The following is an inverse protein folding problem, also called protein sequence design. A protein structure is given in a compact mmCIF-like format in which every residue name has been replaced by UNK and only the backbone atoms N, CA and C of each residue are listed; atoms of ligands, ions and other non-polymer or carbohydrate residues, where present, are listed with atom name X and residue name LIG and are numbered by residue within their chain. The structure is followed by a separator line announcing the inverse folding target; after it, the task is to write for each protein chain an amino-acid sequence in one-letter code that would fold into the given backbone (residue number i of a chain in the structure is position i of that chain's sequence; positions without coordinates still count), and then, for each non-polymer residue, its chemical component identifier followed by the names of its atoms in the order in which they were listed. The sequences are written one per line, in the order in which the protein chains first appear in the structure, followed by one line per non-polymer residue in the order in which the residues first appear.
data_IF_641121464820
#
_entry.id   IF_641121464820
#
_cell.length_a   1.000
_cell.length_b   1.000
_cell.length_c   1.000
_cell.angle_alpha   90.00
_cell.angle_beta   90.00
_cell.angle_gamma   90.00
#
_symmetry.space_group_name_H-M   'P 1'
#
loop_
_entity.id
_entity.type
_entity.pdbx_description
1 polymer ?
#
# COMPACT_ATOMS: atom_id res chain seq x y z
N UNK A 1 -12.50 16.07 -3.09
CA UNK A 1 -11.79 16.06 -1.95
C UNK A 1 -11.93 14.94 -1.38
N UNK A 2 -13.75 14.31 -1.36
CA UNK A 2 -13.65 13.32 0.15
C UNK A 2 -13.20 12.05 -0.14
N UNK A 3 -13.00 11.18 -1.54
CA UNK A 3 -12.99 10.50 -2.07
C UNK A 3 -10.84 10.35 -2.19
N UNK A 4 -10.73 11.40 -2.12
CA UNK A 4 -9.58 11.46 -1.81
C UNK A 4 -8.88 11.05 -0.39
N UNK A 5 -9.37 11.82 0.35
CA UNK A 5 -8.84 11.19 1.96
C UNK A 5 -9.47 10.20 2.45
N UNK A 6 -10.63 9.40 1.78
CA UNK A 6 -11.24 8.12 1.98
C UNK A 6 -10.01 7.25 1.34
N UNK A 7 -9.37 7.28 0.71
CA UNK A 7 -8.02 6.50 0.36
C UNK A 7 -6.97 6.87 1.06
N UNK A 8 -6.58 7.93 1.57
CA UNK A 8 -6.02 8.03 2.40
C UNK A 8 -5.67 7.81 4.12
N UNK A 9 -6.88 7.62 4.31
CA UNK A 9 -7.61 7.65 5.51
C UNK A 9 -7.47 5.96 5.58
N UNK A 10 -7.93 5.28 4.70
CA UNK A 10 -7.95 3.54 4.75
C UNK A 10 -6.38 3.60 4.46
N UNK A 11 -5.35 3.93 3.95
CA UNK A 11 -4.25 3.74 4.30
C UNK A 11 -3.35 3.85 5.43
N UNK A 12 -3.91 4.98 5.91
CA UNK A 12 -3.25 5.12 7.31
C UNK A 12 -3.76 4.34 8.69
N UNK A 13 -4.96 3.91 8.48
CA UNK A 13 -5.80 3.24 9.75
C UNK A 13 -5.90 1.56 9.39
N UNK A 14 -5.98 1.19 7.91
CA UNK A 14 -6.09 -0.51 8.15
C UNK A 14 -5.16 -0.90 7.01
N UNK A 15 -5.05 -0.51 5.63
CA UNK A 15 -3.33 -1.17 4.97
C UNK A 15 -1.70 -0.81 5.54
N UNK A 16 -1.81 0.70 6.44
CA UNK A 16 -0.22 0.60 6.79
C UNK A 16 -0.47 -0.22 8.36
N UNK A 17 -1.66 0.04 9.15
CA UNK A 17 -1.76 -0.78 10.13
C UNK A 17 -1.36 -2.36 10.20
N UNK A 18 -2.34 -3.03 8.88
CA UNK A 18 -1.61 -4.31 8.31
C UNK A 18 -0.34 -4.79 8.00
N UNK A 19 0.22 -3.78 7.47
CA UNK A 19 1.94 -3.97 7.07
C UNK A 19 2.88 -3.88 8.32
N UNK A 20 2.30 -2.75 9.51
CA UNK A 20 2.71 -2.73 10.85
C UNK A 20 3.35 -4.35 11.71
N UNK A 21 1.86 -4.83 11.17
CA UNK A 21 2.08 -5.82 12.42
C UNK A 21 2.64 -6.97 12.04
N UNK A 22 3.46 -6.88 10.60
CA UNK A 22 4.73 -7.87 10.56
C UNK A 22 6.20 -7.61 11.43
N UNK A 23 6.47 -6.97 11.38
CA UNK A 23 7.34 -6.19 12.51
C UNK A 23 7.39 -5.60 13.39
N UNK A 24 6.40 -5.06 13.91
CA UNK A 24 5.94 -3.73 15.22
C UNK A 24 4.83 -4.37 15.64
N UNK A 25 4.63 -5.90 15.85
CA UNK A 25 3.57 -6.39 16.95
C UNK A 25 3.59 -6.28 18.27
N UNK A 26 4.98 -6.10 18.69
CA UNK A 26 5.27 -5.46 20.00
C UNK A 26 4.30 -4.11 20.66
N UNK A 27 3.98 -3.47 19.67
CA UNK A 27 3.07 -2.22 19.66
C UNK A 27 2.00 -2.81 20.58
N UNK A 28 1.34 -3.98 20.11
CA UNK A 28 0.12 -4.28 20.75
C UNK A 28 -0.10 -5.87 21.40
N UNK A 29 1.54 -6.41 21.60
CA UNK A 29 1.37 -7.84 22.26
C UNK A 29 2.68 -7.67 23.13
N UNK A 30 2.63 -9.05 24.03
CA UNK A 30 3.98 -8.80 24.32
C UNK A 30 4.65 -10.37 24.16
N UNK A 31 4.34 -11.81 23.86
CA UNK A 31 4.69 -12.66 23.73
C UNK A 31 5.06 -12.96 22.25
N UNK A 32 6.10 -13.57 21.93
CA UNK A 32 7.10 -14.07 20.76
C UNK A 32 5.91 -14.77 19.86
N UNK A 33 5.42 -15.86 20.78
CA UNK A 33 4.17 -16.18 19.57
C UNK A 33 3.43 -15.84 19.15
N UNK A 34 2.72 -14.47 19.61
CA UNK A 34 1.75 -13.72 19.00
C UNK A 34 2.16 -12.73 18.10
N UNK A 35 3.84 -12.67 18.18
CA UNK A 35 4.38 -11.44 16.84
C UNK A 35 4.62 -13.17 16.00
N UNK A 36 4.96 -14.46 15.91
CA UNK A 36 5.15 -14.89 15.10
C UNK A 36 3.70 -15.09 14.22
N UNK A 37 2.27 -15.36 15.06
CA UNK A 37 1.10 -14.71 14.69
C UNK A 37 0.94 -14.12 13.65
N UNK A 38 1.06 -13.06 14.04
CA UNK A 38 0.80 -11.71 13.48
C UNK A 38 1.42 -11.44 12.06
N UNK A 39 2.98 -11.94 12.52
CA UNK A 39 3.92 -11.83 11.08
C UNK A 39 3.18 -12.71 10.14
N UNK A 40 2.73 -14.30 10.40
CA UNK A 40 2.09 -15.16 9.47
C UNK A 40 0.70 -14.76 8.60
N UNK A 41 0.16 -13.89 9.58
CA UNK A 41 -1.55 -13.20 9.19
C UNK A 41 -1.18 -12.00 8.69
N UNK A 42 0.40 -11.33 8.41
CA UNK A 42 -0.15 -10.07 7.75
C UNK A 42 -0.01 -10.30 6.00
N UNK A 43 0.47 -10.88 5.22
CA UNK A 43 0.33 -11.64 4.20
C UNK A 43 -0.96 -11.88 3.35
N UNK A 44 -1.59 -12.35 4.56
CA UNK A 44 -3.10 -12.20 3.43
C UNK A 44 -3.53 -11.01 4.27
N UNK A 45 -3.45 -10.07 5.19
CA UNK A 45 -4.21 -9.25 5.40
C UNK A 45 -3.94 -7.70 4.35
N UNK A 46 -2.37 -8.00 4.07
CA UNK A 46 -2.05 -7.14 2.83
C UNK A 46 -2.73 -7.42 1.44
N UNK A 47 -2.66 -8.75 1.25
CA UNK A 47 -3.41 -9.49 0.15
C UNK A 47 -5.02 -8.94 -0.12
N UNK A 48 -5.76 -8.50 1.60
CA UNK A 48 -7.05 -8.55 1.28
C UNK A 48 -6.93 -6.72 1.11
N UNK A 49 -6.03 -6.27 1.63
CA UNK A 49 -6.09 -4.80 1.19
C UNK A 49 -5.53 -4.21 -0.01
N UNK A 50 -4.66 -4.93 -0.71
CA UNK A 50 -4.53 -5.17 -2.72
C UNK A 50 -5.93 -5.09 -3.05
N UNK A 51 -6.57 -6.40 -2.36
CA UNK A 51 -7.61 -6.61 -3.07
C UNK A 51 -8.50 -5.03 -3.25
N UNK A 52 -8.57 -4.88 -2.13
CA UNK A 52 -9.60 -3.40 -1.47
C UNK A 52 -9.32 -2.77 -2.89
N UNK A 53 -8.02 -2.14 -2.39
CA UNK A 53 -7.09 -1.24 -3.55
C UNK A 53 -7.18 -1.20 -5.18
N UNK A 54 -7.18 -2.67 -5.50
CA UNK A 54 -7.91 -2.63 -6.89
C UNK A 54 -9.45 -2.52 -7.22
N UNK A 55 -10.18 -3.08 -6.33
CA UNK A 55 -11.64 -3.20 -6.50
C UNK A 55 -12.16 -1.38 -6.08
N UNK A 56 -11.73 -0.65 -5.28
CA UNK A 56 -12.36 0.07 -4.39
C UNK A 56 -11.59 1.49 -4.23
N UNK A 57 -10.58 1.18 -4.08
CA UNK A 57 -9.62 2.99 -4.30
C UNK A 57 -9.37 3.28 -5.48
N UNK A 58 -8.67 2.37 -6.68
CA UNK A 58 -8.21 2.91 -7.57
C UNK A 58 -8.81 2.84 -8.37
N UNK A 59 -9.72 4.20 -9.50
CA UNK A 59 -10.69 4.88 -10.65
C UNK A 59 -9.74 4.54 -11.81
N UNK A 60 -7.98 4.65 -12.02
CA UNK A 60 -7.88 4.36 -12.83
C UNK A 60 -6.87 5.47 -14.31
N UNK A 61 -5.71 5.59 -14.29
CA UNK A 61 -4.83 5.39 -13.10
C UNK A 61 -4.47 5.26 -12.27
N UNK A 62 -4.79 6.69 -11.73
CA UNK A 62 -4.63 7.25 -10.17
C UNK A 62 -5.66 7.01 -9.25
N UNK A 63 -6.15 7.55 -8.26
CA UNK A 63 -7.33 7.29 -7.19
C UNK A 63 -8.41 7.70 -7.72
N UNK A 64 -8.04 9.03 -8.42
CA UNK A 64 -9.09 9.57 -8.79
C UNK A 64 -9.30 9.58 -10.41
N UNK A 65 -8.57 8.89 -11.25
CA UNK A 65 -9.55 8.45 -12.51
C UNK A 65 -7.75 9.36 -12.88
N UNK A 66 -8.18 9.63 -13.92
CA UNK A 66 -6.66 10.77 -14.65
C UNK A 66 -5.80 11.55 -14.04
N UNK A 67 -6.72 12.30 -12.78
CA UNK A 67 -6.16 13.16 -12.11
C UNK A 67 -5.47 12.87 -11.02
N UNK A 68 -3.82 12.81 -10.39
CA UNK A 68 -3.31 12.97 -9.45
C UNK A 68 -3.53 13.72 -8.62
N UNK A 69 -3.65 13.05 -7.47
CA UNK A 69 -4.34 13.86 -6.32
C UNK A 69 -2.83 13.30 -4.87
N UNK A 70 -2.86 13.79 -3.55
CA UNK A 70 -2.38 13.30 -2.03
C UNK A 70 -2.61 11.56 -2.25
N UNK A 71 -3.09 11.34 -2.81
CA UNK A 71 -3.63 10.20 -2.30
C UNK A 71 -2.70 9.01 -3.20
N UNK A 72 -2.38 9.38 -3.96
CA UNK A 72 -1.44 8.70 -4.73
C UNK A 72 -0.03 8.40 -4.03
N UNK A 73 0.85 9.62 -3.97
CA UNK A 73 2.06 9.51 -3.17
C UNK A 73 2.12 8.86 -1.98
N UNK A 74 0.98 8.71 -1.43
CA UNK A 74 0.57 7.89 -0.15
C UNK A 74 0.45 6.18 -1.11
N UNK A 75 -0.23 6.17 -1.39
CA UNK A 75 -0.73 4.56 -2.23
C UNK A 75 0.34 4.09 -3.00
N UNK A 76 1.42 5.09 -3.31
CA UNK A 76 2.20 3.98 -4.60
C UNK A 76 3.67 3.64 -3.14
N UNK A 77 3.54 4.54 -2.05
CA UNK A 77 4.69 3.73 -1.46
C UNK A 77 4.27 2.66 -0.35
N UNK A 78 2.77 2.63 -0.37
CA UNK A 78 1.63 1.38 0.54
C UNK A 78 2.64 0.40 -0.42
N UNK A 79 1.88 0.28 -2.27
CA UNK A 79 1.78 -0.72 -2.81
C UNK A 79 3.52 -1.08 -2.84
N UNK A 80 4.66 -0.55 -2.89
CA UNK A 80 6.11 -0.82 -2.49
C UNK A 80 6.47 -2.07 -1.34
N UNK A 81 5.19 -1.86 -0.54
CA UNK A 81 5.33 -2.89 1.08
C UNK A 81 4.82 -4.57 0.50
N UNK A 82 4.11 -4.76 -0.84
CA UNK A 82 3.56 -5.88 -1.19
C UNK A 82 4.30 -6.94 -1.59
N UNK A 83 4.99 -7.10 -2.52
CA UNK A 83 5.93 -8.24 -2.87
C UNK A 83 6.93 -8.68 -1.27
N UNK A 84 7.70 -7.28 -0.35
CA UNK A 84 8.05 -7.58 0.54
C UNK A 84 7.35 -8.18 1.58
N UNK A 85 5.50 -7.92 1.18
CA UNK A 85 4.53 -8.61 2.58
C UNK A 85 4.21 -9.95 1.85
N UNK A 86 4.96 -10.44 1.02
CA UNK A 86 4.40 -11.99 0.62
C UNK A 86 3.07 -12.04 -0.33
N UNK A 87 2.51 -10.64 -0.70
CA UNK A 87 1.65 -10.53 -1.85
C UNK A 87 2.43 -10.88 -3.44
N UNK A 88 1.59 -11.41 -3.91
CA UNK A 88 1.76 -11.78 -5.39
C UNK A 88 0.85 -10.57 -6.16
N UNK A 89 1.70 -9.19 -6.66
CA UNK A 89 1.09 -8.13 -7.43
C UNK A 89 0.75 -8.64 -8.56
N UNK A 90 0.91 -9.38 -9.69
CA UNK A 90 0.51 -9.74 -10.61
C UNK A 90 -0.80 -10.18 -10.91
N UNK A 91 -1.44 -10.26 -9.44
CA UNK A 91 -3.04 -10.65 -9.37
C UNK A 91 -3.99 -9.24 -9.68
N UNK A 92 -3.26 -7.89 -9.48
CA UNK A 92 -3.67 -6.93 -9.10
C UNK A 92 -3.27 -5.78 -10.36
N UNK A 93 -4.46 -6.12 -11.37
CA UNK A 93 -3.68 -5.12 -12.90
C UNK A 93 -3.55 -3.79 -12.71
N UNK A 94 -4.76 -2.83 -11.92
CA UNK A 94 -4.45 -1.55 -11.74
C UNK A 94 -3.38 -0.76 -10.86
N UNK A 95 -3.04 -1.66 -9.86
CA UNK A 95 -2.45 -1.75 -8.54
C UNK A 95 -1.54 -1.61 -10.20
N UNK A 96 -0.78 -2.50 -10.44
CA UNK A 96 0.97 -2.51 -11.68
C UNK A 96 0.18 -1.64 -12.65
N UNK A 97 -0.65 -1.18 -13.04
CA UNK A 97 -0.45 0.42 -13.76
C UNK A 97 -0.57 1.47 -13.09
N UNK A 98 -0.71 1.37 -12.43
CA UNK A 98 -1.03 2.45 -11.36
C UNK A 98 0.50 3.01 -10.69
N UNK A 99 1.44 1.75 -10.17
CA UNK A 99 3.18 1.71 -9.97
C UNK A 99 3.39 2.42 -11.11
N UNK A 100 3.29 1.28 -12.41
CA UNK A 100 3.22 2.09 -13.61
C UNK A 100 3.71 4.06 -14.02
N UNK A 101 2.46 4.26 -13.88
CA UNK A 101 2.19 5.16 -13.58
C UNK A 101 2.76 6.55 -12.94
N UNK A 102 3.04 6.13 -12.00
CA UNK A 102 3.73 6.68 -10.81
C UNK A 102 5.47 6.75 -10.91
N UNK A 103 5.97 5.60 -11.39
CA UNK A 103 7.20 5.58 -11.41
C UNK A 103 7.86 6.28 -12.83
N UNK A 104 6.33 6.65 -13.70
CA UNK A 104 7.19 7.64 -14.95
C UNK A 104 7.15 8.98 -14.69
N UNK A 105 6.52 9.56 -13.21
CA UNK A 105 6.72 10.53 -12.84
C UNK A 105 7.83 11.27 -12.64
N UNK A 106 8.26 12.37 -12.64
CA UNK A 106 9.78 13.32 -12.42
C UNK A 106 9.65 13.10 -11.25
N UNK A 107 8.81 13.34 -10.06
CA UNK A 107 8.59 13.67 -9.10
C UNK A 107 9.44 12.15 -7.86
N UNK A 108 8.78 11.08 -9.04
CA UNK A 108 9.05 9.96 -8.43
C UNK A 108 10.18 9.63 -8.51
N UNK A 109 10.85 9.51 -10.08
CA UNK A 109 12.18 9.59 -10.57
C UNK A 109 13.31 10.07 -9.53
N UNK A 110 12.73 11.25 -9.00
CA UNK A 110 14.20 11.83 -8.24
C UNK A 110 13.97 11.45 -6.97
N UNK A 111 13.10 11.04 -6.33
CA UNK A 111 12.95 10.27 -4.77
C UNK A 111 13.77 8.86 -4.84
N UNK A 112 13.55 8.44 -5.94
CA UNK A 112 14.33 7.02 -6.60
C UNK A 112 15.73 7.48 -6.65
N UNK A 113 16.40 8.46 -7.32
CA UNK A 113 17.39 8.92 -7.66
C UNK A 113 18.83 9.51 -6.38
N UNK A 114 17.89 9.40 -5.13
CA UNK A 114 18.06 10.60 -3.94
C UNK A 114 17.95 9.13 -3.01
N UNK A 115 17.24 7.73 -3.32
CA UNK A 115 17.83 6.98 -2.18
C UNK A 115 16.46 7.43 -0.89
N UNK A 116 15.83 7.74 -0.98
CA UNK A 116 14.66 8.26 -0.48
C UNK A 116 13.46 7.37 0.06
N UNK A 117 13.32 6.08 -1.00
CA UNK A 117 12.34 4.95 -1.01
C UNK A 117 12.50 3.59 -1.76
#
# INVERSE_FOLDING_TARGET
AAKMREAMYYLASTMHVNHAHKMRGHRWADQQSSFDDMKAKSVQTMTDSAAYVENHVLTGPFVLGETVSLADAYLYVACNWLEGDGVDVAQFPKITAFVQAMRARASVARVIADDMI
#
